data_IF_244014906479
#
_entry.id   IF_244014906479
#
_cell.length_a   1.000
_cell.length_b   1.000
_cell.length_c   1.000
_cell.angle_alpha   90.00
_cell.angle_beta   90.00
_cell.angle_gamma   90.00
#
_symmetry.space_group_name_H-M   'P 1'
#
loop_
_entity.id
_entity.type
_entity.pdbx_description
1 polymer ?
#
# COMPACT_ATOMS: atom_id res chain seq x y z
N UNK A 1 1.38 5.10 -33.65
CA UNK A 1 1.65 6.53 -33.18
C UNK A 1 2.25 5.93 -31.97
N UNK A 2 1.26 5.29 -30.78
CA UNK A 2 1.34 5.09 -29.46
C UNK A 2 2.82 4.41 -29.26
N UNK A 3 3.57 3.59 -30.43
CA UNK A 3 4.73 2.36 -30.08
C UNK A 3 5.89 3.70 -30.38
N UNK A 4 5.56 4.61 -31.45
CA UNK A 4 6.34 5.46 -31.63
C UNK A 4 7.09 6.69 -30.39
N UNK A 5 5.58 6.90 -30.10
CA UNK A 5 5.82 7.94 -28.75
C UNK A 5 6.89 6.86 -27.31
N UNK A 6 6.63 5.70 -27.51
CA UNK A 6 7.28 4.66 -26.32
C UNK A 6 8.61 4.38 -26.91
N UNK A 7 9.05 4.95 -28.45
CA UNK A 7 10.18 4.24 -28.03
C UNK A 7 11.11 5.76 -28.30
N UNK A 8 10.73 6.55 -28.53
CA UNK A 8 11.24 8.37 -28.07
C UNK A 8 11.69 8.33 -26.14
N UNK A 9 10.59 8.25 -25.70
CA UNK A 9 11.04 7.88 -24.43
C UNK A 9 11.62 7.13 -23.80
N UNK A 10 11.95 5.84 -24.49
CA UNK A 10 12.93 4.42 -23.94
C UNK A 10 14.47 4.90 -24.43
N UNK A 11 14.67 6.25 -25.07
CA UNK A 11 15.93 6.73 -25.16
C UNK A 11 16.23 8.31 -24.54
N UNK A 12 14.87 8.45 -24.21
CA UNK A 12 15.14 10.42 -23.42
C UNK A 12 15.87 10.49 -22.52
N UNK A 13 16.69 11.29 -22.71
CA UNK A 13 17.83 11.91 -21.58
C UNK A 13 17.35 11.98 -20.35
N UNK A 14 18.36 11.77 -19.55
CA UNK A 14 17.83 11.69 -18.17
C UNK A 14 17.34 13.03 -17.74
N UNK A 15 17.81 14.40 -18.53
CA UNK A 15 17.16 15.74 -17.87
C UNK A 15 15.50 15.47 -18.24
N UNK A 16 15.16 14.92 -19.62
CA UNK A 16 13.72 14.63 -19.83
C UNK A 16 12.58 12.96 -18.54
N UNK A 17 13.62 12.52 -17.65
CA UNK A 17 13.04 11.54 -16.76
C UNK A 17 13.08 12.48 -15.48
N UNK A 18 13.97 13.31 -15.64
CA UNK A 18 13.79 14.31 -14.33
C UNK A 18 12.20 15.09 -14.48
N UNK A 19 12.03 15.66 -15.78
CA UNK A 19 10.97 16.36 -15.76
C UNK A 19 9.87 15.77 -15.34
N UNK A 20 9.63 14.61 -15.93
CA UNK A 20 8.36 13.61 -16.15
C UNK A 20 8.32 12.96 -14.90
N UNK A 21 9.03 13.20 -13.77
CA UNK A 21 9.46 12.37 -12.46
C UNK A 21 8.85 14.03 -11.68
N UNK A 22 9.24 15.38 -11.82
CA UNK A 22 9.26 16.28 -11.34
C UNK A 22 7.42 16.54 -11.43
N UNK A 23 7.09 16.47 -12.85
CA UNK A 23 5.84 16.37 -13.25
C UNK A 23 4.68 15.71 -12.17
N UNK A 24 5.30 14.21 -12.11
CA UNK A 24 4.32 13.35 -11.41
C UNK A 24 4.34 13.74 -9.74
N UNK A 25 5.42 13.58 -9.13
CA UNK A 25 5.30 14.00 -7.62
C UNK A 25 4.56 15.59 -7.79
N UNK A 26 4.72 16.40 -8.38
CA UNK A 26 4.01 17.51 -8.16
C UNK A 26 2.29 17.12 -8.31
N UNK A 27 2.12 16.74 -9.14
CA UNK A 27 0.53 15.99 -9.40
C UNK A 27 -0.16 15.38 -8.38
N UNK A 28 0.55 14.70 -7.53
CA UNK A 28 0.58 13.41 -7.00
C UNK A 28 0.45 14.16 -5.29
N UNK A 29 1.51 15.27 -5.52
CA UNK A 29 1.64 16.11 -3.63
C UNK A 29 0.50 16.57 -3.31
N UNK A 30 0.16 16.33 -2.09
CA UNK A 30 -1.74 16.41 -1.32
C UNK A 30 -2.28 15.15 -1.55
N UNK A 31 -2.11 14.12 -2.53
CA UNK A 31 -3.36 13.59 -3.11
C UNK A 31 -4.01 12.06 -2.31
N UNK A 32 -3.49 12.43 -0.53
CA UNK A 32 -3.90 10.97 0.22
C UNK A 32 -3.55 9.35 -0.90
N UNK A 33 -1.99 9.59 -1.44
CA UNK A 33 -1.75 8.66 -2.40
C UNK A 33 -2.34 8.23 -3.26
N UNK A 34 -2.89 9.26 -4.34
CA UNK A 34 -3.54 9.14 -5.22
C UNK A 34 -5.50 9.11 -4.68
N UNK A 35 -5.82 8.85 -3.71
CA UNK A 35 -7.13 8.86 -3.35
C UNK A 35 -7.99 9.83 -3.35
N UNK A 36 -7.26 11.39 -3.38
CA UNK A 36 -8.33 12.38 -3.74
C UNK A 36 -8.33 12.97 -5.19
N UNK A 37 -7.54 12.78 -5.56
CA UNK A 37 -7.29 12.83 -7.63
C UNK A 37 -8.69 12.33 -8.27
N UNK A 38 -8.89 13.51 -9.34
CA UNK A 38 -10.12 13.26 -10.17
C UNK A 38 -9.65 12.16 -11.14
N UNK A 39 -10.62 12.04 -12.22
CA UNK A 39 -10.41 10.89 -13.09
C UNK A 39 -9.52 11.34 -13.88
N UNK A 40 -9.19 12.43 -14.26
CA UNK A 40 -8.51 13.14 -15.62
C UNK A 40 -7.12 13.09 -14.70
N UNK A 41 -6.91 13.90 -13.55
CA UNK A 41 -5.25 14.36 -12.76
C UNK A 41 -5.26 12.48 -12.91
N UNK A 42 -5.82 11.12 -12.16
CA UNK A 42 -5.68 9.49 -12.29
C UNK A 42 -4.81 9.27 -13.75
N UNK A 43 -6.04 9.91 -14.90
CA UNK A 43 -5.08 9.45 -16.25
C UNK A 43 -3.59 10.05 -16.81
N UNK A 44 -3.70 11.15 -16.26
CA UNK A 44 -2.52 12.28 -16.21
C UNK A 44 -1.25 11.43 -15.48
N UNK A 45 -1.37 10.91 -14.53
CA UNK A 45 -0.51 10.35 -13.57
C UNK A 45 -0.14 8.61 -14.28
N UNK A 46 -1.30 8.22 -14.78
CA UNK A 46 -0.70 6.95 -15.06
C UNK A 46 -0.10 6.70 -16.48
N UNK A 47 -0.16 7.99 -17.44
CA UNK A 47 0.54 8.52 -18.54
C UNK A 47 2.21 8.33 -18.24
N UNK A 48 2.45 9.37 -17.45
CA UNK A 48 3.62 9.32 -16.91
C UNK A 48 4.31 8.85 -15.87
N UNK A 49 3.72 7.85 -15.63
CA UNK A 49 4.11 6.33 -15.25
C UNK A 49 4.55 5.67 -16.27
N UNK A 50 4.04 5.58 -17.15
CA UNK A 50 3.91 4.25 -18.60
C UNK A 50 5.12 5.08 -19.30
N UNK A 51 5.17 6.55 -19.51
CA UNK A 51 6.61 7.23 -20.30
C UNK A 51 7.43 6.99 -19.50
N UNK A 52 8.00 6.83 -18.23
CA UNK A 52 9.25 6.36 -17.01
C UNK A 52 8.77 4.78 -17.06
N UNK A 53 7.98 4.17 -17.24
CA UNK A 53 8.49 2.67 -17.48
C UNK A 53 9.03 2.33 -18.58
N UNK A 54 8.54 2.83 -19.56
CA UNK A 54 9.10 3.12 -21.29
C UNK A 54 10.61 3.52 -21.00
N UNK A 55 11.10 3.94 -20.18
CA UNK A 55 12.72 4.70 -20.09
C UNK A 55 12.88 3.95 -19.22
N UNK A 56 12.35 2.93 -18.57
CA UNK A 56 13.21 2.36 -17.36
C UNK A 56 13.69 1.00 -18.18
N UNK A 57 12.62 0.21 -19.20
CA UNK A 57 12.60 -0.75 -20.06
C UNK A 57 14.44 -0.73 -20.77
N UNK A 58 14.81 0.37 -21.50
CA UNK A 58 15.41 -0.14 -22.02
C UNK A 58 16.86 0.01 -21.39
N UNK A 59 16.91 -0.33 -20.02
CA UNK A 59 18.12 -0.48 -19.11
C UNK A 59 18.64 -1.81 -18.65
N UNK A 60 19.37 -2.27 -18.08
CA UNK A 60 19.28 -3.42 -17.27
C UNK A 60 18.10 -3.42 -16.12
N UNK A 61 17.84 -4.76 -15.30
CA UNK A 61 16.96 -4.99 -14.16
C UNK A 61 17.54 -4.60 -13.45
N UNK A 62 16.25 -3.77 -13.09
CA UNK A 62 15.89 -2.43 -11.51
C UNK A 62 16.79 -3.42 -10.28
N UNK A 63 16.36 -5.06 -10.00
CA UNK A 63 16.63 -5.42 -8.96
C UNK A 63 17.58 -5.90 -9.08
N UNK A 64 18.63 -5.94 -10.32
CA UNK A 64 19.89 -6.33 -10.42
C UNK A 64 20.93 -5.49 -9.86
N UNK A 65 20.38 -4.08 -10.00
CA UNK A 65 21.56 -2.69 -9.82
C UNK A 65 22.12 -3.44 -8.39
N UNK A 66 23.07 -2.37 -8.22
CA UNK A 66 24.18 -2.62 -6.94
C UNK A 66 23.16 -1.79 -5.70
N UNK A 67 23.41 -2.48 -4.87
CA UNK A 67 23.00 -1.70 -3.36
C UNK A 67 23.29 -1.04 -2.99
N UNK A 68 24.04 0.15 -3.16
CA UNK A 68 25.07 1.17 -3.07
C UNK A 68 24.67 2.14 -3.86
N UNK A 69 24.52 2.08 -5.07
CA UNK A 69 24.12 2.72 -6.24
C UNK A 69 22.80 3.87 -6.01
N UNK A 70 22.64 5.04 -6.24
CA UNK A 70 22.11 5.95 -6.37
C UNK A 70 20.80 5.53 -6.36
N UNK A 71 20.69 4.94 -7.25
CA UNK A 71 19.28 4.53 -8.20
C UNK A 71 18.92 2.90 -8.04
N UNK A 72 19.58 2.49 -6.49
CA UNK A 72 19.16 0.97 -6.14
C UNK A 72 17.40 1.03 -5.42
N UNK A 73 16.95 -0.30 -5.91
CA UNK A 73 15.89 -0.48 -5.69
C UNK A 73 15.22 -0.36 -3.82
N UNK A 74 17.01 -0.75 -3.15
CA UNK A 74 16.74 -1.22 -1.72
C UNK A 74 16.32 0.29 -1.08
N UNK A 75 15.97 -0.01 -0.16
CA UNK A 75 16.23 1.19 1.21
C UNK A 75 14.33 1.61 1.40
N UNK A 76 13.95 2.61 1.91
CA UNK A 76 13.26 3.19 2.75
C UNK A 76 12.04 3.94 1.67
N UNK A 77 11.50 3.82 1.19
CA UNK A 77 10.25 4.33 0.47
C UNK A 77 8.76 4.92 1.14
N UNK A 78 8.36 6.13 0.76
CA UNK A 78 7.28 6.33 0.96
C UNK A 78 5.98 6.17 0.04
N UNK A 79 4.90 5.32 -0.06
CA UNK A 79 4.13 5.61 -1.40
C UNK A 79 3.37 6.94 -1.18
N UNK A 80 3.27 7.07 -2.27
CA UNK A 80 3.09 8.76 -2.90
C UNK A 80 1.98 8.93 -3.88
N UNK A 81 1.79 7.50 -4.60
CA UNK A 81 0.71 7.27 -5.57
C UNK A 81 0.23 5.66 -5.30
N UNK A 82 -0.86 5.46 -5.69
CA UNK A 82 -1.33 4.13 -5.97
C UNK A 82 -2.42 4.37 -6.86
N UNK A 83 -2.47 3.57 -7.82
CA UNK A 83 -4.16 3.03 -8.69
C UNK A 83 -4.60 1.87 -8.62
N UNK A 84 -5.77 1.58 -8.71
CA UNK A 84 -6.52 0.39 -8.92
C UNK A 84 -6.69 -0.05 -9.98
N UNK A 85 -5.99 -1.20 -10.40
CA UNK A 85 -5.99 -1.78 -11.81
C UNK A 85 -7.04 -2.34 -12.23
N UNK A 86 -7.54 -2.40 -13.38
CA UNK A 86 -8.75 -3.00 -13.91
C UNK A 86 -9.72 -4.32 -12.94
N UNK A 87 -8.44 -5.15 -12.40
CA UNK A 87 -9.08 -6.50 -12.05
C UNK A 87 -9.23 -6.36 -10.76
N UNK A 88 -8.40 -4.89 -9.72
CA UNK A 88 -8.74 -4.69 -8.45
C UNK A 88 -9.50 -4.47 -7.69
N UNK A 89 -10.48 -5.07 -7.00
CA UNK A 89 -11.34 -4.66 -6.20
C UNK A 89 -10.52 -4.23 -4.66
N UNK A 90 -10.58 -3.02 -4.75
CA UNK A 90 -10.29 -2.55 -3.40
C UNK A 90 -8.90 -1.57 -3.59
N UNK A 91 -8.65 -1.12 -2.33
CA UNK A 91 -7.06 -0.14 -2.15
C UNK A 91 -5.93 -1.30 -2.27
N UNK A 92 -4.95 -1.22 -3.37
CA UNK A 92 -3.65 -2.26 -3.51
C UNK A 92 -2.97 -2.08 -2.33
N UNK A 93 -2.41 -0.90 -1.75
CA UNK A 93 -1.65 -0.77 -0.29
C UNK A 93 -2.90 -0.32 0.66
N UNK A 94 -2.39 -1.14 1.99
CA UNK A 94 -3.39 -0.75 3.09
C UNK A 94 -5.12 -1.61 2.89
N UNK A 95 -5.58 -1.90 1.93
CA UNK A 95 -6.91 -3.09 1.83
C UNK A 95 -8.14 -2.12 2.34
N UNK A 96 -8.58 -2.95 3.08
CA UNK A 96 -10.03 -2.34 3.49
C UNK A 96 -9.96 -1.06 4.53
N UNK A 97 -8.70 -1.20 5.23
CA UNK A 97 -8.28 -0.08 6.10
C UNK A 97 -7.94 1.16 4.95
N UNK A 98 -7.73 1.04 3.58
CA UNK A 98 -8.31 2.68 3.08
C UNK A 98 -9.62 2.43 1.85
N UNK A 99 -10.16 1.51 2.39
CA UNK A 99 -11.43 1.84 1.58
C UNK A 99 -12.38 3.11 2.10
N UNK A 100 -13.71 2.63 2.27
CA UNK A 100 -14.55 4.33 2.20
C UNK A 100 -14.79 4.28 3.62
N UNK A 101 -15.34 3.22 3.96
CA UNK A 101 -15.22 3.27 6.00
C UNK A 101 -14.10 3.10 6.28
N UNK A 102 -13.21 2.60 6.04
CA UNK A 102 -11.82 2.13 6.47
C UNK A 102 -10.92 3.73 6.40
N UNK A 103 -11.44 4.62 5.40
CA UNK A 103 -10.31 5.56 5.87
C UNK A 103 -10.88 6.08 6.46
N UNK A 104 -12.59 6.76 6.92
CA UNK A 104 -12.71 7.37 7.95
C UNK A 104 -12.80 6.61 9.61
N UNK A 105 -12.78 5.48 9.63
CA UNK A 105 -12.49 4.87 10.91
C UNK A 105 -10.58 4.85 11.30
N UNK A 106 -10.04 4.78 10.23
CA UNK A 106 -8.50 4.95 10.20
C UNK A 106 -7.68 5.87 8.95
N UNK A 107 -7.47 6.88 9.30
CA UNK A 107 -7.03 8.18 8.99
C UNK A 107 -6.02 7.60 8.79
N UNK A 108 -5.81 7.40 7.50
CA UNK A 108 -4.28 7.17 6.77
C UNK A 108 -2.96 8.47 7.18
N UNK A 109 -2.55 7.88 7.65
CA UNK A 109 -1.04 9.12 8.02
C UNK A 109 0.33 8.97 7.33
N UNK A 110 -0.04 7.89 6.63
CA UNK A 110 1.56 7.75 5.52
C UNK A 110 1.19 5.69 5.07
N UNK A 111 1.80 5.67 3.82
CA UNK A 111 1.68 4.04 3.74
C UNK A 111 3.21 4.49 3.58
N UNK A 112 4.30 3.48 3.47
CA UNK A 112 5.71 2.90 3.90
C UNK A 112 6.24 1.38 2.82
N UNK A 113 6.66 0.96 2.17
CA UNK A 113 7.45 0.15 1.76
C UNK A 113 9.10 0.60 1.60
N UNK A 114 9.89 -0.47 2.94
CA UNK A 114 11.14 -1.04 2.52
C UNK A 114 11.50 -2.13 1.91
N UNK A 115 12.60 -2.54 1.18
CA UNK A 115 13.23 -2.97 0.76
C UNK A 115 14.53 -3.37 1.22
N UNK A 116 14.59 -4.52 2.17
CA UNK A 116 15.88 -4.46 3.14
C UNK A 116 17.30 -4.69 2.35
N UNK A 117 18.13 -3.91 2.78
CA UNK A 117 19.89 -3.70 1.84
C UNK A 117 20.17 -5.36 1.64
N UNK A 118 19.76 -6.56 2.52
CA UNK A 118 20.82 -7.45 2.30
C UNK A 118 19.38 -8.60 1.83
N UNK A 119 18.82 -7.90 0.81
CA UNK A 119 18.02 -8.34 -0.38
C UNK A 119 16.75 -9.64 -0.12
N UNK A 120 16.62 -10.15 1.32
CA UNK A 120 15.78 -11.43 1.83
C UNK A 120 14.66 -10.36 2.67
N UNK A 121 14.51 -9.33 2.92
CA UNK A 121 13.60 -8.68 3.39
C UNK A 121 12.53 -7.97 2.79
N UNK A 122 11.10 -7.53 2.48
CA UNK A 122 9.95 -6.33 2.32
C UNK A 122 9.37 -6.46 3.51
N UNK A 123 9.26 -5.08 3.86
CA UNK A 123 7.96 -4.27 4.63
C UNK A 123 7.47 -4.00 4.41
N UNK A 124 5.89 -3.84 4.47
CA UNK A 124 4.77 -2.94 4.48
C UNK A 124 3.87 -2.33 5.31
N UNK A 125 4.11 -0.87 5.52
CA UNK A 125 3.33 -0.38 6.65
C UNK A 125 2.48 0.77 6.19
N UNK A 126 1.36 0.72 7.25
CA UNK A 126 0.36 2.07 6.68
C UNK A 126 0.12 2.47 8.27
N UNK A 127 0.69 3.53 8.14
CA UNK A 127 0.43 4.65 9.76
C UNK A 127 -1.08 5.02 9.64
N UNK A 128 -2.10 4.89 10.37
CA UNK A 128 -3.43 5.49 10.73
C UNK A 128 -3.50 6.07 12.00
N UNK A 129 -4.48 6.98 12.41
CA UNK A 129 -5.16 7.28 13.30
C UNK A 129 -6.64 7.04 13.73
N UNK A 130 -6.94 5.92 14.49
CA UNK A 130 -8.51 5.39 15.09
C UNK A 130 -9.10 6.99 15.12
N UNK A 131 -10.41 6.92 14.52
CA UNK A 131 -11.10 8.12 14.21
C UNK A 131 -9.91 9.38 14.40
N UNK A 132 -8.99 9.47 14.06
CA UNK A 132 -8.20 10.38 14.30
C UNK A 132 -7.44 10.87 15.56
N UNK A 133 -7.59 10.18 16.23
CA UNK A 133 -7.37 10.53 17.93
C UNK A 133 -6.46 9.14 18.30
N UNK A 134 -6.12 7.91 17.88
CA UNK A 134 -5.00 6.74 18.21
C UNK A 134 -4.50 6.35 17.70
N UNK A 135 -3.11 7.18 17.67
CA UNK A 135 -2.51 6.13 16.51
C UNK A 135 -2.19 4.77 16.54
N UNK A 136 -2.07 4.56 15.11
CA UNK A 136 -2.28 2.74 15.18
C UNK A 136 -0.93 2.69 14.18
N UNK A 137 -0.21 1.63 13.67
CA UNK A 137 -0.43 1.41 12.35
C UNK A 137 -0.26 -0.63 12.38
N UNK A 138 -0.75 -0.68 10.67
CA UNK A 138 -0.23 -2.18 10.23
C UNK A 138 0.92 -2.22 9.34
N UNK A 139 1.50 -3.55 9.53
CA UNK A 139 2.92 -3.66 9.41
C UNK A 139 2.61 -4.99 9.26
N UNK A 140 3.16 -5.51 7.47
CA UNK A 140 3.58 -6.36 6.79
C UNK A 140 5.12 -6.66 6.88
N UNK A 141 5.76 -7.87 7.14
CA UNK A 141 7.10 -8.39 7.00
C UNK A 141 6.88 -9.17 6.41
N UNK A 142 8.06 -10.07 5.36
CA UNK A 142 7.84 -10.67 4.52
C UNK A 142 9.42 -11.11 3.77
N UNK A 143 9.50 -12.35 3.48
CA UNK A 143 10.94 -12.67 2.50
C UNK A 143 10.46 -12.44 1.08
N UNK A 144 11.53 -12.00 0.77
CA UNK A 144 11.88 -11.25 -0.37
C UNK A 144 11.87 -12.40 -1.52
N UNK A 145 11.61 -12.98 -2.39
CA UNK A 145 12.04 -14.70 -3.47
C UNK A 145 12.02 -13.93 -5.00
N UNK A 146 12.99 -14.12 -5.26
CA UNK A 146 13.54 -13.61 -6.61
C UNK A 146 12.30 -15.09 -7.59
N UNK A 147 11.98 -13.96 -8.47
CA UNK A 147 11.09 -15.00 -9.48
C UNK A 147 11.73 -15.46 -10.64
N UNK A 148 11.49 -17.08 -10.63
CA UNK A 148 11.77 -17.94 -11.64
C UNK A 148 11.90 -17.61 -12.73
N UNK A 149 12.90 -17.87 -13.48
CA UNK A 149 12.32 -17.51 -15.13
C UNK A 149 11.51 -17.69 -16.37
N UNK A 150 10.69 -18.82 -15.93
CA UNK A 150 9.33 -19.46 -16.52
C UNK A 150 8.84 -18.69 -16.13
N UNK A 151 8.51 -18.39 -14.93
CA UNK A 151 7.63 -17.10 -13.97
C UNK A 151 7.18 -15.77 -14.91
N UNK A 152 8.22 -15.58 -15.68
CA UNK A 152 8.98 -13.64 -16.32
C UNK A 152 8.34 -13.48 -17.72
N UNK A 153 6.90 -13.80 -17.60
CA UNK A 153 6.07 -13.15 -18.61
C UNK A 153 4.37 -12.58 -17.76
N UNK A 154 4.09 -11.73 -17.21
CA UNK A 154 3.28 -10.59 -16.95
C UNK A 154 2.23 -10.59 -18.32
N UNK A 155 0.95 -11.30 -18.53
CA UNK A 155 0.20 -10.95 -19.50
C UNK A 155 -0.40 -9.86 -18.58
N UNK A 156 -0.65 -8.66 -19.34
CA UNK A 156 -2.21 -7.18 -18.73
C UNK A 156 -3.00 -7.88 -19.47
N UNK A 157 -4.10 -7.63 -18.65
CA UNK A 157 -5.42 -7.94 -19.28
C UNK A 157 -5.54 -7.30 -20.71
N UNK A 158 -4.62 -6.61 -21.06
CA UNK A 158 -4.78 -6.23 -22.52
C UNK A 158 -3.45 -6.50 -23.61
N UNK A 159 -2.73 -7.78 -22.90
CA UNK A 159 -2.08 -8.27 -23.85
C UNK A 159 -0.97 -8.44 -23.97
N UNK A 160 0.11 -7.00 -23.36
CA UNK A 160 1.21 -6.58 -22.58
C UNK A 160 1.67 -7.76 -22.14
N UNK A 161 3.26 -7.89 -22.72
CA UNK A 161 4.00 -8.86 -21.90
C UNK A 161 5.35 -8.65 -21.62
N UNK A 162 5.13 -8.02 -20.09
CA UNK A 162 6.47 -7.39 -19.48
C UNK A 162 7.71 -8.71 -19.34
N UNK A 163 8.55 -8.31 -19.50
CA UNK A 163 9.73 -9.20 -18.90
C UNK A 163 9.99 -9.08 -17.27
N UNK A 164 9.56 -10.22 -16.48
CA UNK A 164 9.89 -9.93 -15.19
C UNK A 164 11.57 -9.58 -14.88
N UNK A 165 11.52 -8.25 -14.27
CA UNK A 165 12.11 -8.11 -13.04
C UNK A 165 11.70 -7.28 -12.01
N UNK A 166 11.00 -8.96 -11.80
CA UNK A 166 9.73 -8.93 -10.16
C UNK A 166 10.65 -9.82 -9.11
N UNK A 167 10.48 -9.04 -8.20
CA UNK A 167 10.07 -9.82 -6.82
C UNK A 167 8.68 -9.93 -6.05
N UNK A 168 9.08 -11.48 -5.84
CA UNK A 168 7.58 -11.98 -4.83
C UNK A 168 8.04 -11.85 -3.57
N UNK A 169 7.02 -11.05 -3.34
CA UNK A 169 7.32 -10.90 -1.90
C UNK A 169 6.12 -11.92 -1.00
N UNK A 170 6.82 -12.59 -0.03
CA UNK A 170 5.50 -13.58 1.04
C UNK A 170 5.88 -12.92 2.77
N UNK A 171 4.86 -12.50 2.56
CA UNK A 171 4.40 -11.87 3.98
C UNK A 171 3.66 -12.62 4.83
N UNK A 172 4.22 -12.47 6.18
CA UNK A 172 3.54 -13.07 7.04
C UNK A 172 1.93 -12.38 6.98
N UNK A 173 1.48 -12.87 8.35
CA UNK A 173 0.05 -12.34 9.30
C UNK A 173 0.89 -10.78 8.96
N UNK A 174 0.16 -9.91 9.09
CA UNK A 174 -0.21 -8.42 9.30
C UNK A 174 0.04 -8.09 11.00
N UNK A 175 0.82 -7.43 11.49
CA UNK A 175 0.91 -7.28 12.92
C UNK A 175 0.30 -5.74 13.08
N UNK A 176 -0.84 -5.35 13.74
CA UNK A 176 -2.10 -4.44 14.36
C UNK A 176 -0.98 -3.77 15.31
N UNK A 177 -0.95 -2.43 15.25
CA UNK A 177 -0.17 -1.81 16.99
C UNK A 177 -1.34 -0.43 16.85
N UNK A 178 -2.06 -0.89 17.91
CA UNK A 178 -3.12 0.42 18.49
C UNK A 178 -2.55 1.39 20.09
N UNK A 179 -1.81 2.07 19.46
CA UNK A 179 -1.62 3.11 21.08
C UNK A 179 -0.86 2.16 22.22
N UNK A 180 -1.31 2.19 22.94
CA UNK A 180 -0.28 1.36 23.92
C UNK A 180 -0.77 -0.01 24.14
N UNK A 181 -1.60 -0.74 23.60
CA UNK A 181 -1.88 -1.96 23.17
C UNK A 181 -0.87 -2.72 22.53
N UNK A 182 -0.58 -4.04 23.73
CA UNK A 182 0.56 -4.91 22.50
C UNK A 182 -0.21 -5.41 21.23
N UNK A 183 0.84 -5.28 20.40
CA UNK A 183 0.88 -5.97 19.17
C UNK A 183 -0.19 -7.21 18.95
N UNK A 184 -0.96 -7.22 17.77
CA UNK A 184 -1.84 -8.30 17.80
C UNK A 184 -1.61 -8.84 16.31
N UNK A 185 -1.16 -10.24 16.17
CA UNK A 185 -1.31 -10.90 14.48
C UNK A 185 -2.77 -10.59 14.27
N UNK A 186 -2.94 -10.15 13.03
CA UNK A 186 -4.46 -10.20 11.97
C UNK A 186 -4.52 -10.27 11.09
N UNK A 187 -5.47 -10.89 10.58
CA UNK A 187 -5.40 -11.43 8.84
C UNK A 187 -4.64 -12.91 8.91
N UNK A 188 -4.91 -13.55 7.30
CA UNK A 188 -3.85 -14.09 7.00
C UNK A 188 -2.56 -14.00 6.44
N UNK A 189 -1.65 -14.81 5.62
CA UNK A 189 -0.09 -14.58 5.01
C UNK A 189 -0.93 -14.04 4.37
N UNK A 190 -0.23 -13.54 3.08
CA UNK A 190 -0.12 -13.13 2.03
C UNK A 190 1.02 -13.12 1.10
N UNK A 191 0.61 -12.94 -0.38
CA UNK A 191 1.94 -13.32 -1.22
C UNK A 191 1.54 -11.82 -2.32
N UNK A 192 2.61 -11.09 -2.62
CA UNK A 192 2.64 -9.90 -4.14
C UNK A 192 3.97 -10.42 -4.51
N UNK A 193 3.45 -9.97 -5.97
CA UNK A 193 4.42 -9.69 -7.28
C UNK A 193 4.50 -8.60 -6.99
N UNK A 194 5.32 -7.73 -7.11
CA UNK A 194 5.69 -6.62 -7.54
C UNK A 194 7.16 -6.82 -8.86
N UNK A 195 6.52 -5.58 -9.69
CA UNK A 195 7.55 -5.35 -11.13
C UNK A 195 7.70 -4.12 -10.53
N UNK A 196 8.95 -3.73 -10.51
CA UNK A 196 9.74 -2.67 -10.72
C UNK A 196 10.15 -2.09 -12.14
N UNK A 197 9.60 -1.54 -12.57
CA UNK A 197 10.11 -0.82 -14.41
C UNK A 197 10.90 -0.04 -14.25
N UNK A 198 11.02 0.98 -13.35
CA UNK A 198 11.70 2.26 -12.95
C UNK A 198 12.11 2.43 -11.95
N UNK A 199 13.92 3.09 -11.56
CA UNK A 199 13.96 3.40 -10.25
C UNK A 199 14.97 4.21 -11.07
N UNK A 200 15.45 5.37 -10.05
CA UNK A 200 16.16 6.73 -10.24
C UNK A 200 16.40 7.31 -8.43
N UNK A 201 17.25 8.08 -8.35
CA UNK A 201 17.99 8.26 -6.81
C UNK A 201 16.40 8.99 -5.72
N UNK A 202 15.39 9.18 -6.75
CA UNK A 202 14.04 10.20 -6.24
C UNK A 202 12.74 8.90 -5.84
N UNK A 203 12.63 8.45 -6.93
CA UNK A 203 11.40 7.53 -7.12
C UNK A 203 11.65 5.96 -7.22
N UNK A 204 10.81 4.93 -6.90
CA UNK A 204 10.78 3.84 -7.40
C UNK A 204 9.45 3.66 -8.05
N UNK A 205 9.10 2.88 -9.07
CA UNK A 205 7.62 2.68 -9.97
C UNK A 205 7.62 1.29 -9.59
N UNK A 206 6.15 0.50 -9.13
CA UNK A 206 5.87 -0.54 -9.00
C UNK A 206 4.48 -1.01 -9.83
N UNK A 207 4.47 -2.12 -10.48
CA UNK A 207 3.43 -2.22 -11.05
C UNK A 207 3.10 -3.93 -10.18
N UNK A 208 1.78 -4.07 -9.80
CA UNK A 208 1.08 -4.93 -9.30
C UNK A 208 0.62 -6.01 -10.39
N UNK A 209 0.78 -7.53 -10.01
CA UNK A 209 0.30 -8.31 -10.82
C UNK A 209 -1.38 -8.27 -11.63
N UNK A 210 -2.02 -7.76 -10.82
CA UNK A 210 -3.77 -7.03 -11.15
C UNK A 210 -3.47 -5.57 -11.89
N UNK A 211 -2.81 -5.26 -11.97
CA UNK A 211 -2.56 -3.72 -12.93
C UNK A 211 -2.41 -2.62 -11.97
N UNK A 212 -2.20 -2.79 -10.84
CA UNK A 212 -2.01 -1.51 -9.82
C UNK A 212 -0.87 -0.77 -10.08
N UNK A 213 -0.67 0.45 -10.40
CA UNK A 213 0.50 1.31 -10.28
C UNK A 213 0.96 1.93 -9.05
N UNK A 214 1.97 1.82 -8.53
CA UNK A 214 2.73 2.92 -7.45
C UNK A 214 3.65 3.94 -7.92
N UNK A 215 3.81 4.70 -6.88
CA UNK A 215 4.84 5.83 -6.85
C UNK A 215 5.21 5.69 -5.74
N UNK A 216 6.65 4.97 -5.51
CA UNK A 216 7.58 4.96 -4.25
C UNK A 216 8.72 6.16 -4.17
N UNK A 217 8.15 7.29 -3.29
CA UNK A 217 9.44 8.81 -3.39
C UNK A 217 10.45 7.68 -2.10
N UNK A 218 11.72 7.99 -2.52
CA UNK A 218 13.05 7.64 -1.49
C UNK A 218 12.86 8.74 -1.29
N UNK A 219 13.48 8.07 0.79
CA UNK A 219 13.28 9.06 2.15
C UNK A 219 11.78 9.11 2.67
N UNK A 220 11.98 8.26 3.57
CA UNK A 220 10.70 8.69 4.99
C UNK A 220 11.41 7.61 5.90
N UNK A 221 12.50 7.75 6.12
CA UNK A 221 13.47 6.85 7.21
C UNK A 221 12.90 6.35 8.83
N UNK A 222 12.49 7.79 9.62
CA UNK A 222 11.70 7.32 10.68
C UNK A 222 10.35 6.68 10.82
N UNK A 223 9.54 6.54 9.68
CA UNK A 223 8.58 6.24 9.75
C UNK A 223 8.07 5.24 9.24
N UNK A 224 9.37 4.07 8.20
CA UNK A 224 9.11 3.04 7.44
C UNK A 224 9.68 2.40 8.34
N UNK A 225 9.40 0.82 8.33
CA UNK A 225 9.89 -0.37 9.34
C UNK A 225 11.33 -0.22 8.83
N UNK A 226 12.35 -0.52 9.59
CA UNK A 226 13.80 -0.83 9.38
C UNK A 226 13.60 -2.91 9.13
N UNK A 227 13.38 -3.00 9.81
CA UNK A 227 13.44 -4.70 10.36
C UNK A 227 11.96 -5.66 10.64
N UNK A 228 11.97 -6.91 10.18
CA UNK A 228 11.31 -7.73 11.58
C UNK A 228 11.48 -7.14 13.21
N UNK A 229 12.29 -7.32 13.55
CA UNK A 229 12.54 -6.90 14.94
C UNK A 229 12.92 -5.60 15.31
N UNK A 230 12.20 -4.75 14.67
CA UNK A 230 12.24 -3.16 14.99
C UNK A 230 11.29 -2.86 14.46
N UNK A 231 9.81 -3.07 15.65
CA UNK A 231 8.51 -2.57 15.74
C UNK A 231 8.72 -1.32 16.87
N UNK A 232 8.53 -0.36 15.96
CA UNK A 232 8.77 1.22 16.67
C UNK A 232 7.60 1.42 17.84
N UNK A 233 7.65 1.33 19.44
CA UNK A 233 6.84 1.76 20.23
C UNK A 233 6.25 3.31 19.86
N UNK A 234 4.56 3.20 19.41
CA UNK A 234 4.09 4.48 19.46
C UNK A 234 4.43 5.26 21.05
N UNK A 235 5.23 5.98 21.14
CA UNK A 235 5.80 7.01 22.05
C UNK A 235 4.81 8.09 22.55
N UNK A 236 4.06 8.26 23.83
CA UNK A 236 3.41 9.68 24.16
C UNK A 236 1.85 9.04 24.36
N UNK A 237 1.44 8.27 23.25
CA UNK A 237 0.04 7.58 23.29
C UNK A 237 -0.76 7.49 24.69
N UNK A 238 0.12 6.59 25.93
CA UNK A 238 -0.75 6.24 27.10
C UNK A 238 -2.14 6.95 27.73
N UNK A 239 -1.61 8.07 28.20
CA UNK A 239 -2.43 8.98 28.88
C UNK A 239 -4.08 9.59 28.10
N UNK A 240 -3.37 9.73 26.41
CA UNK A 240 -4.71 10.42 25.52
C UNK A 240 -5.33 8.96 25.12
N UNK A 241 -4.51 7.60 25.01
CA UNK A 241 -5.32 6.78 24.87
C UNK A 241 -6.38 6.29 25.93
N UNK A 242 -5.70 6.23 27.29
CA UNK A 242 -6.62 6.05 28.42
C UNK A 242 -7.72 6.83 28.66
N UNK A 243 -7.42 8.08 28.59
CA UNK A 243 -8.57 9.51 28.50
C UNK A 243 -9.33 8.53 27.81
N UNK A 244 -9.49 8.22 26.52
CA UNK A 244 -10.31 8.52 25.79
C UNK A 244 -10.99 6.83 25.60
N UNK A 245 -10.66 5.82 26.49
CA UNK A 245 -11.11 4.71 26.64
C UNK A 245 -12.16 5.03 28.15
N UNK A 246 -11.67 6.02 28.97
CA UNK A 246 -12.42 6.18 30.23
C UNK A 246 -13.67 6.77 29.93
N UNK A 247 -13.17 7.71 28.59
CA UNK A 247 -14.84 8.34 28.48
C UNK A 247 -15.57 7.21 27.38
N UNK A 248 -15.14 6.36 26.58
CA UNK A 248 -16.47 5.47 26.46
C UNK A 248 -16.72 4.78 27.07
N UNK A 249 -16.13 3.72 27.95
CA UNK A 249 -16.24 3.45 29.09
C UNK A 249 -17.72 3.83 30.12
N UNK A 250 -17.01 5.04 30.40
CA UNK A 250 -18.25 6.38 31.22
C UNK A 250 -19.45 6.45 30.13
N UNK A 251 -19.19 6.43 29.14
CA UNK A 251 -20.70 6.39 28.44
C UNK A 251 -21.33 5.63 28.19
N UNK A 252 -20.70 4.46 28.15
CA UNK A 252 -21.49 2.92 27.89
C UNK A 252 -22.17 2.37 29.20
N UNK A 253 -21.63 2.67 30.51
CA UNK A 253 -21.61 2.84 31.60
C UNK A 253 -23.03 3.22 31.76
N UNK A 254 -23.07 4.92 31.57
CA UNK A 254 -23.64 6.11 31.63
C UNK A 254 -25.37 5.69 30.78
N UNK A 255 -24.83 4.80 29.62
CA UNK A 255 -25.76 4.38 29.00
C UNK A 255 -26.76 3.17 29.74
N UNK A 256 -26.08 2.19 30.06
CA UNK A 256 -26.53 0.96 31.11
C UNK A 256 -26.99 1.77 32.11
N UNK A 257 -26.98 2.12 32.91
CA UNK A 257 -27.31 2.50 33.85
C UNK A 257 -29.11 3.35 34.08
N UNK A 258 -28.90 4.24 33.13
CA UNK A 258 -29.87 5.18 32.93
C UNK A 258 -31.11 4.19 32.41
N UNK A 259 -31.10 3.45 32.13
CA UNK A 259 -32.27 2.92 30.86
C UNK A 259 -32.73 3.58 30.22
N UNK A 260 -32.62 4.67 29.39
CA UNK A 260 -33.04 5.58 29.14
C UNK A 260 -33.54 5.00 27.29
N UNK A 261 -34.38 5.71 26.61
CA UNK A 261 -34.34 5.56 25.12
C UNK A 261 -33.31 6.21 24.47
N UNK A 262 -32.19 7.25 25.08
CA UNK A 262 -31.19 7.87 24.56
C UNK A 262 -29.89 7.01 25.03
N UNK A 263 -29.84 6.35 26.24
CA UNK A 263 -28.30 5.54 27.03
C UNK A 263 -28.72 4.47 25.74
N UNK A 264 -30.19 3.71 25.50
CA UNK A 264 -30.10 2.49 24.67
C UNK A 264 -29.49 2.68 23.52
N UNK A 265 -29.81 4.01 22.94
CA UNK A 265 -29.29 4.35 21.78
C UNK A 265 -27.83 4.91 21.50
N UNK A 266 -27.19 5.25 22.26
CA UNK A 266 -25.99 5.93 22.65
C UNK A 266 -24.97 4.01 22.76
N UNK A 267 -25.68 3.24 23.33
CA UNK A 267 -25.22 1.60 24.06
C UNK A 267 -24.88 1.04 22.45
N UNK A 268 -26.24 1.30 21.64
CA UNK A 268 -26.64 0.44 20.19
C UNK A 268 -25.66 1.35 19.48
N UNK A 269 -25.23 2.56 19.57
CA UNK A 269 -24.50 3.26 18.81
C UNK A 269 -22.74 2.66 18.65
N UNK A 270 -22.20 2.61 19.84
CA UNK A 270 -21.18 2.18 20.32
C UNK A 270 -20.72 0.25 20.04
N UNK A 271 -21.86 -0.06 19.85
CA UNK A 271 -22.06 -1.29 19.70
C UNK A 271 -21.84 -1.45 18.09
N UNK A 272 -22.43 -0.32 17.14
CA UNK A 272 -22.45 -0.63 15.56
C UNK A 272 -20.71 -0.08 15.96
N UNK A 273 -19.93 0.91 16.13
CA UNK A 273 -18.95 1.32 15.80
C UNK A 273 -17.74 0.00 16.42
N UNK A 274 -18.19 -0.69 17.15
CA UNK A 274 -17.00 -1.34 17.70
C UNK A 274 -17.13 -2.95 16.99
N UNK A 275 -18.34 -2.98 16.35
CA UNK A 275 -18.50 -4.27 14.97
C UNK A 275 -17.98 -3.38 13.32
N UNK A 276 -18.42 -2.44 13.44
CA UNK A 276 -17.59 -1.51 12.37
C UNK A 276 -16.07 -1.48 11.90
N UNK A 277 -15.41 -1.53 13.46
CA UNK A 277 -14.09 -1.73 13.40
C UNK A 277 -13.34 -2.99 13.21
N UNK A 278 -14.27 -4.08 14.04
CA UNK A 278 -13.96 -5.22 14.24
C UNK A 278 -14.12 -6.04 12.75
N UNK A 279 -15.00 -6.00 12.05
CA UNK A 279 -15.32 -5.95 10.64
C UNK A 279 -14.14 -5.37 9.67
N UNK A 280 -13.35 -3.81 9.69
CA UNK A 280 -12.15 -3.89 8.73
C UNK A 280 -11.12 -4.62 9.61
N UNK A 281 -10.74 -4.94 10.52
CA UNK A 281 -9.25 -5.34 11.38
C UNK A 281 -9.70 -6.71 10.92
N UNK A 282 -10.80 -7.40 10.99
CA UNK A 282 -11.15 -8.98 10.60
C UNK A 282 -10.98 -9.09 9.32
N UNK A 283 -11.38 -8.36 8.62
CA UNK A 283 -11.82 -8.26 6.78
C UNK A 283 -10.17 -7.28 6.03
N UNK A 284 -9.08 -7.20 6.90
CA UNK A 284 -7.55 -6.34 7.13
C UNK A 284 -6.99 -7.11 6.55
N UNK A 285 -6.61 -7.46 4.97
CA UNK A 285 -5.71 -7.91 4.40
C UNK A 285 -5.62 -7.88 2.64
N UNK A 286 -4.57 -8.29 2.02
CA UNK A 286 -4.06 -8.14 0.68
C UNK A 286 -4.96 -9.70 0.46
N UNK A 287 -5.72 -9.77 -0.49
CA UNK A 287 -6.27 -10.51 -1.34
C UNK A 287 -5.12 -11.57 -2.11
N UNK A 288 -4.91 -13.26 -1.32
CA UNK A 288 -4.19 -14.33 -2.21
C UNK A 288 -4.70 -13.93 -3.80
N UNK A 289 -3.16 -13.99 -4.35
CA UNK A 289 -3.34 -13.99 -6.06
C UNK A 289 -3.88 -15.18 -6.27
N UNK A 290 -3.95 -16.80 -5.59
CA UNK A 290 -4.56 -17.88 -6.33
C UNK A 290 -6.33 -18.22 -5.53
N UNK A 291 -6.50 -17.68 -4.68
CA UNK A 291 -7.91 -16.60 -4.42
C UNK A 291 -8.61 -16.07 -5.79
N UNK A 292 -7.87 -15.34 -6.05
CA UNK A 292 -8.80 -14.00 -6.77
C UNK A 292 -8.41 -14.82 -8.28
N UNK A 293 -7.47 -15.83 -8.57
CA UNK A 293 -7.38 -16.52 -9.78
C UNK A 293 -8.02 -17.46 -10.14
N UNK A 294 -8.74 -18.11 -9.01
CA UNK A 294 -9.65 -19.51 -8.89
C UNK A 294 -10.89 -18.86 -9.13
N UNK A 295 -11.54 -17.36 -8.09
CA UNK A 295 -12.70 -16.88 -8.15
C UNK A 295 -12.89 -16.33 -9.83
N UNK A 296 -11.94 -15.83 -10.24
CA UNK A 296 -11.95 -15.80 -11.75
C UNK A 296 -12.07 -16.47 -13.25
N UNK A 297 -11.91 -17.77 -12.83
CA UNK A 297 -11.38 -19.16 -13.65
C UNK A 297 -12.96 -19.82 -13.37
N UNK A 298 -13.78 -19.80 -11.65
CA UNK A 298 -14.99 -19.83 -11.72
C UNK A 298 -16.31 -19.15 -12.47
N UNK A 299 -15.80 -18.25 -13.09
CA UNK A 299 -16.70 -17.79 -13.94
C UNK A 299 -17.44 -17.96 -15.07
N UNK A 300 -18.47 -18.93 -15.01
CA UNK A 300 -18.68 -19.43 -16.19
C UNK A 300 -18.87 -18.54 -17.42
N UNK A 301 -18.95 -18.01 -18.38
CA UNK A 301 -18.84 -17.38 -19.20
C UNK A 301 -20.27 -17.23 -19.85
N UNK A 302 -21.28 -16.19 -19.41
CA UNK A 302 -22.48 -15.56 -19.22
C UNK A 302 -22.59 -15.69 -21.08
N UNK A 303 -23.32 -17.31 -21.29
CA UNK A 303 -23.27 -16.80 -23.24
C UNK A 303 -25.02 -15.90 -23.81
#
# INVERSE_FOLDING_TARGET
PAAAAAAAAAAAPRAVQGQLVDELLELVEHSDCGATLSGGERAEADELIRALEAAGAAGSPVLERARDAPDSPYGRFSVVYQSVGGEQKGSPAGGRFRGRLGRAIFRTRGLFQNIGPEKDEASNKVDFALFGLIRGYIALVGQLCPCTASEALLSSPGGEVYRRDGARVRFERPILRLGPLPPLRVGPESEVELYTPYCDERIRLGRGSRGSLFVFLRGAPERALPSRNELPPLAGERRRAAAWMCLVAAACLAGWLTATPVGSAVAAAAAAVAVAVAGVIRGGGIVDDDESARAARNRKPIA
#
